data_IF_285687619249
#
_entry.id   IF_285687619249
#
_cell.length_a   1.000
_cell.length_b   1.000
_cell.length_c   1.000
_cell.angle_alpha   90.00
_cell.angle_beta   90.00
_cell.angle_gamma   90.00
#
_symmetry.space_group_name_H-M   'P 1'
#
loop_
_entity.id
_entity.type
_entity.pdbx_description
1 polymer ?
#
# COMPACT_ATOMS: atom_id res chain seq x y z
N UNK A 1 -30.16 0.95 -9.16
CA UNK A 1 -28.54 1.21 -8.72
C UNK A 1 -28.30 -0.64 -8.16
N UNK A 2 -27.37 -0.70 -9.18
CA UNK A 2 -27.14 -2.57 -8.89
C UNK A 2 -26.38 -2.71 -7.27
N UNK A 3 -26.84 -3.73 -7.11
CA UNK A 3 -25.78 -3.91 -5.12
C UNK A 3 -24.50 -4.10 -5.17
N UNK A 4 -23.74 -4.38 -6.15
CA UNK A 4 -22.36 -3.77 -6.76
C UNK A 4 -22.31 -2.12 -7.15
N UNK A 5 -23.31 -1.52 -7.75
CA UNK A 5 -22.43 -0.20 -7.91
C UNK A 5 -22.53 0.44 -5.85
N UNK A 6 -23.51 -0.14 -5.58
CA UNK A 6 -23.55 0.62 -4.07
C UNK A 6 -22.51 0.47 -3.39
N UNK A 7 -21.62 -0.83 -3.53
CA UNK A 7 -20.46 -1.70 -2.93
C UNK A 7 -19.12 -0.68 -3.58
N UNK A 8 -19.61 0.13 -4.87
CA UNK A 8 -18.43 0.61 -5.23
C UNK A 8 -18.37 1.97 -4.59
N UNK A 9 -19.47 2.21 -4.12
CA UNK A 9 -19.69 4.09 -3.28
C UNK A 9 -18.95 4.07 -1.89
N UNK A 10 -18.90 3.03 -1.07
CA UNK A 10 -18.44 2.89 -0.04
C UNK A 10 -17.20 3.26 0.05
N UNK A 11 -16.44 4.06 0.94
CA UNK A 11 -15.22 4.33 1.27
C UNK A 11 -14.39 2.77 2.31
N UNK A 12 -13.06 2.22 1.81
CA UNK A 12 -12.84 1.45 2.63
C UNK A 12 -12.81 1.56 4.13
N UNK A 13 -13.36 2.57 5.09
CA UNK A 13 -13.43 2.17 6.59
C UNK A 13 -14.99 1.81 6.74
N UNK A 14 -15.93 2.23 6.00
CA UNK A 14 -17.08 1.54 5.85
C UNK A 14 -17.06 0.02 5.59
N UNK A 15 -16.21 -0.61 4.00
CA UNK A 15 -16.35 -1.66 4.07
C UNK A 15 -15.22 -2.67 4.87
N UNK A 16 -14.88 -2.17 6.20
CA UNK A 16 -13.82 -2.87 6.98
C UNK A 16 -14.80 -2.89 8.39
N UNK A 17 -15.90 -2.37 8.57
CA UNK A 17 -16.96 -1.94 9.04
C UNK A 17 -18.23 -2.93 8.74
N UNK A 18 -18.52 -3.74 7.75
CA UNK A 18 -19.36 -4.08 7.29
C UNK A 18 -19.10 -5.57 6.90
N UNK A 19 -17.73 -6.19 7.55
CA UNK A 19 -17.47 -7.31 7.38
C UNK A 19 -18.03 -7.97 7.84
N UNK A 20 -18.82 -9.02 7.73
CA UNK A 20 -19.16 -10.51 8.76
C UNK A 20 -18.70 -10.97 9.73
N UNK A 21 -17.44 -11.00 9.44
CA UNK A 21 -16.90 -11.79 10.73
C UNK A 21 -15.87 -10.05 11.75
N UNK A 22 -16.58 -9.51 12.15
CA UNK A 22 -15.77 -8.22 12.74
C UNK A 22 -14.29 -8.60 13.00
N UNK A 23 -13.29 -7.34 12.93
CA UNK A 23 -11.89 -7.30 14.04
C UNK A 23 -12.64 -6.98 15.27
N UNK A 24 -11.60 -6.90 16.06
CA UNK A 24 -12.16 -6.18 17.93
C UNK A 24 -12.14 -5.12 17.79
N UNK A 25 -11.25 -4.15 17.38
CA UNK A 25 -10.79 -3.07 17.12
C UNK A 25 -10.44 -2.10 16.10
N UNK A 26 -10.88 -1.29 15.64
CA UNK A 26 -10.54 -0.37 14.53
C UNK A 26 -10.22 1.09 14.99
N UNK A 27 -8.73 1.03 13.82
CA UNK A 27 -8.77 2.64 14.36
C UNK A 27 -8.09 3.12 12.37
N UNK A 28 -8.74 4.20 12.74
CA UNK A 28 -8.84 4.96 11.47
C UNK A 28 -7.81 6.13 11.60
N UNK A 29 -6.81 6.55 10.76
CA UNK A 29 -6.13 7.41 10.62
C UNK A 29 -5.97 8.57 9.74
N UNK A 30 -6.77 10.01 10.07
CA UNK A 30 -6.45 10.98 9.06
C UNK A 30 -6.47 12.09 9.19
N UNK A 31 -6.08 12.92 7.69
CA UNK A 31 -5.58 14.61 8.31
C UNK A 31 -6.74 15.64 7.87
N UNK A 32 -7.61 15.14 6.81
CA UNK A 32 -8.46 16.11 6.26
C UNK A 32 -9.57 15.80 7.60
N UNK A 33 -10.04 17.39 7.50
CA UNK A 33 -10.75 17.86 8.75
C UNK A 33 -12.16 17.49 8.39
N UNK A 34 -12.86 17.04 6.64
CA UNK A 34 -13.98 16.56 6.56
C UNK A 34 -14.20 15.52 6.46
N UNK A 35 -13.23 14.37 5.91
CA UNK A 35 -13.01 13.51 5.95
C UNK A 35 -12.82 12.74 8.06
N UNK A 36 -12.12 13.52 8.56
CA UNK A 36 -12.20 13.41 10.12
C UNK A 36 -13.89 13.36 10.12
N UNK A 37 -14.68 13.81 9.96
CA UNK A 37 -15.81 14.40 10.39
C UNK A 37 -16.80 13.02 10.03
N UNK A 38 -16.65 12.45 8.86
CA UNK A 38 -16.94 11.49 8.20
C UNK A 38 -17.02 10.25 8.92
N UNK A 39 -15.51 9.91 9.36
CA UNK A 39 -14.92 8.82 9.50
C UNK A 39 -15.27 9.06 11.41
N UNK A 40 -15.78 10.10 12.10
CA UNK A 40 -16.76 10.46 13.83
C UNK A 40 -18.15 9.80 13.06
N UNK A 41 -18.49 10.09 12.39
CA UNK A 41 -20.15 9.79 11.64
C UNK A 41 -20.13 8.39 11.64
N UNK A 42 -19.71 7.53 11.18
CA UNK A 42 -19.43 6.64 11.36
C UNK A 42 -18.56 4.99 12.23
N UNK A 43 -18.15 6.04 13.25
CA UNK A 43 -17.78 5.74 14.34
C UNK A 43 -19.46 5.80 15.29
N UNK A 44 -20.01 7.06 15.26
CA UNK A 44 -21.28 7.23 15.57
C UNK A 44 -22.21 6.07 15.55
N UNK A 45 -22.56 5.62 14.53
CA UNK A 45 -23.24 4.82 13.94
C UNK A 45 -23.29 3.29 13.88
N UNK A 46 -21.74 3.18 13.84
CA UNK A 46 -21.40 1.64 14.51
C UNK A 46 -20.90 1.71 15.85
N UNK A 47 -21.61 2.47 16.86
CA UNK A 47 -20.78 2.78 18.32
C UNK A 47 -21.37 1.25 18.93
N UNK A 48 -22.68 0.83 18.75
CA UNK A 48 -23.21 -0.45 19.65
C UNK A 48 -22.28 -1.92 19.34
N UNK A 49 -21.68 -1.99 17.80
CA UNK A 49 -21.75 -2.98 17.20
C UNK A 49 -19.82 -3.23 16.91
N UNK A 50 -19.17 -2.13 16.89
CA UNK A 50 -17.82 -1.53 16.79
C UNK A 50 -17.37 -0.87 17.91
N UNK A 51 -15.83 -1.46 18.14
CA UNK A 51 -14.83 -0.44 18.28
C UNK A 51 -13.89 0.43 17.76
N UNK A 52 -14.61 1.85 17.29
CA UNK A 52 -13.78 2.66 16.46
C UNK A 52 -13.03 3.73 17.12
N UNK A 53 -12.08 3.63 16.56
CA UNK A 53 -11.00 4.75 17.28
C UNK A 53 -10.83 5.87 15.92
N UNK A 54 -10.86 7.02 15.70
CA UNK A 54 -10.76 7.90 14.86
C UNK A 54 -9.18 8.51 15.71
N UNK A 55 -8.31 8.58 14.73
CA UNK A 55 -6.98 9.33 14.92
C UNK A 55 -6.57 10.67 13.91
N UNK A 56 -6.72 11.71 14.40
CA UNK A 56 -6.29 12.93 13.59
C UNK A 56 -5.01 13.13 13.64
N UNK A 57 -4.88 13.29 12.56
CA UNK A 57 -3.00 13.59 12.20
C UNK A 57 -1.82 12.74 10.84
N UNK A 58 -0.93 12.67 10.86
CA UNK A 58 -0.43 11.70 9.87
C UNK A 58 -0.44 10.60 10.08
N UNK A 59 -0.58 9.92 9.26
CA UNK A 59 -0.67 8.16 9.42
C UNK A 59 0.74 7.55 9.58
N UNK A 60 1.79 7.92 9.34
CA UNK A 60 2.90 7.15 9.98
C UNK A 60 3.40 7.83 11.17
N UNK A 61 3.30 9.40 11.68
CA UNK A 61 3.37 8.98 12.72
C UNK A 61 2.65 8.16 14.03
N UNK A 62 1.10 8.21 13.52
CA UNK A 62 0.10 7.85 14.83
C UNK A 62 0.64 6.37 14.34
N UNK A 63 0.38 5.42 13.41
CA UNK A 63 1.36 4.20 13.40
C UNK A 63 2.17 3.85 13.95
N UNK A 64 3.68 4.88 13.95
CA UNK A 64 4.73 4.30 14.42
C UNK A 64 4.01 4.22 16.20
N UNK A 65 3.26 5.15 16.48
CA UNK A 65 2.99 5.46 17.79
C UNK A 65 2.03 4.80 18.46
N UNK A 66 1.35 4.00 17.57
CA UNK A 66 0.58 2.46 17.88
C UNK A 66 1.48 1.64 18.00
N UNK A 67 2.25 1.29 17.11
CA UNK A 67 3.10 0.17 17.85
C UNK A 67 4.05 0.41 18.34
N UNK A 68 4.43 1.33 18.90
CA UNK A 68 5.53 2.09 20.42
C UNK A 68 4.50 1.87 21.09
N UNK A 69 3.29 1.66 21.54
CA UNK A 69 2.06 1.86 22.62
C UNK A 69 2.36 0.44 23.67
N UNK A 70 3.11 -0.21 23.38
CA UNK A 70 3.36 -1.23 24.66
C UNK A 70 2.66 -2.78 24.53
N UNK A 71 1.91 -2.51 23.41
CA UNK A 71 1.24 -3.66 22.58
C UNK A 71 2.14 -5.10 22.66
N UNK A 72 1.45 -6.00 23.29
CA UNK A 72 2.17 -7.45 23.23
C UNK A 72 1.18 -8.33 21.80
N UNK A 73 2.33 -8.50 21.05
CA UNK A 73 1.99 -8.87 19.54
C UNK A 73 2.20 -10.46 19.81
N UNK A 74 2.60 -10.96 21.05
CA UNK A 74 1.98 -12.11 21.24
C UNK A 74 1.10 -12.72 21.11
N UNK A 75 0.06 -11.65 22.15
CA UNK A 75 -1.66 -12.18 21.88
C UNK A 75 -2.49 -10.99 21.07
N UNK A 76 -1.88 -10.60 19.96
CA UNK A 76 -2.30 -9.34 19.19
C UNK A 76 -1.87 -9.50 17.95
N UNK A 77 -3.13 -9.59 16.91
CA UNK A 77 -3.14 -9.75 15.22
C UNK A 77 -3.57 -8.20 14.92
N UNK A 78 -3.11 -7.78 14.03
CA UNK A 78 -3.54 -6.87 13.12
C UNK A 78 -3.10 -6.88 11.96
N UNK A 79 -4.68 -6.21 10.84
CA UNK A 79 -3.86 -5.98 9.45
C UNK A 79 -4.14 -4.28 9.07
N UNK A 80 -3.17 -4.09 8.36
CA UNK A 80 -2.74 -2.28 8.32
C UNK A 80 -3.10 -2.49 6.24
N UNK A 81 -4.03 -1.75 6.32
CA UNK A 81 -4.67 -1.38 5.05
C UNK A 81 -3.59 0.21 4.96
N UNK A 82 -3.02 0.01 3.92
CA UNK A 82 -1.87 1.30 3.57
C UNK A 82 -2.76 1.51 2.43
N UNK A 83 -2.90 2.85 2.39
CA UNK A 83 -3.44 3.19 1.32
C UNK A 83 -2.91 4.42 0.76
N UNK A 84 -1.63 5.42 0.73
CA UNK A 84 -0.36 6.16 0.55
C UNK A 84 -1.45 7.22 -0.63
N UNK A 85 -1.37 8.46 -0.46
CA UNK A 85 -1.41 9.40 -1.32
C UNK A 85 -0.34 9.64 -2.14
N UNK A 86 0.27 8.94 -2.96
CA UNK A 86 1.65 8.69 -3.61
C UNK A 86 2.48 8.00 -2.71
N UNK A 87 3.63 8.30 -2.86
CA UNK A 87 4.73 7.88 -2.08
C UNK A 87 5.28 8.10 -0.35
N UNK A 88 4.17 8.31 -0.06
CA UNK A 88 4.02 9.07 1.56
C UNK A 88 3.86 7.91 2.80
N UNK A 89 4.89 6.53 2.06
CA UNK A 89 4.79 5.70 3.44
C UNK A 89 6.37 5.11 3.16
N UNK A 90 7.12 5.69 3.74
CA UNK A 90 8.66 5.27 3.87
C UNK A 90 8.59 3.57 4.60
N UNK A 91 9.51 3.38 3.89
CA UNK A 91 10.43 1.54 3.63
C UNK A 91 10.52 1.06 5.49
N UNK A 92 11.36 2.40 6.35
CA UNK A 92 11.13 1.86 7.52
C UNK A 92 9.68 1.85 8.26
N UNK A 93 8.72 2.77 7.60
CA UNK A 93 7.37 2.46 8.55
C UNK A 93 7.05 0.77 7.96
N UNK A 94 7.56 0.37 7.24
CA UNK A 94 6.94 -1.46 6.64
C UNK A 94 7.93 -2.01 7.55
N UNK A 95 9.10 -1.82 7.44
CA UNK A 95 10.13 -2.68 8.65
C UNK A 95 9.22 -2.83 10.06
N UNK A 96 8.75 -1.30 10.20
CA UNK A 96 8.35 -1.61 11.73
C UNK A 96 7.41 -2.27 11.93
N UNK A 97 6.67 -2.63 11.02
CA UNK A 97 5.05 -3.40 10.65
C UNK A 97 6.04 -4.85 10.72
N UNK A 98 6.21 -5.06 9.69
CA UNK A 98 7.34 -6.38 9.72
C UNK A 98 7.72 -6.83 11.10
N UNK A 99 8.73 -6.25 11.82
CA UNK A 99 9.40 -6.73 13.12
C UNK A 99 8.46 -7.03 14.19
N UNK A 100 6.94 -7.16 14.19
CA UNK A 100 6.13 -7.30 15.01
C UNK A 100 5.98 -8.92 14.72
N UNK A 101 6.05 -9.42 13.57
CA UNK A 101 5.69 -10.52 13.24
C UNK A 101 4.36 -10.99 13.68
N UNK A 102 3.31 -10.20 13.58
CA UNK A 102 2.28 -10.11 14.08
C UNK A 102 0.86 -9.27 12.94
N UNK A 103 1.68 -8.30 12.25
CA UNK A 103 0.93 -7.23 11.61
C UNK A 103 0.96 -8.08 10.05
N UNK A 104 -0.23 -8.04 9.41
CA UNK A 104 -0.26 -8.14 8.12
C UNK A 104 -0.49 -6.80 7.12
N UNK A 105 -0.23 -6.73 6.07
CA UNK A 105 -0.58 -5.45 5.65
C UNK A 105 -0.97 -5.66 3.87
N UNK A 106 -1.67 -4.74 3.53
CA UNK A 106 -2.48 -4.56 2.45
C UNK A 106 -2.07 -3.00 1.87
N UNK A 107 -1.19 -2.97 0.70
CA UNK A 107 -0.82 -1.63 0.26
C UNK A 107 -1.37 -1.49 -1.21
N UNK A 108 -1.66 -0.22 -1.61
CA UNK A 108 -1.91 0.15 -2.53
C UNK A 108 -0.10 0.99 -3.28
N UNK A 109 0.17 -0.23 -4.28
CA UNK A 109 1.56 0.58 -4.82
C UNK A 109 1.29 1.55 -6.07
N UNK A 110 1.62 2.35 -6.10
CA UNK A 110 1.34 3.64 -6.73
C UNK A 110 2.38 3.71 -7.76
N UNK A 111 2.54 2.78 -8.58
CA UNK A 111 3.28 2.76 -10.00
C UNK A 111 3.00 3.94 -11.10
N UNK A 112 1.92 3.67 -11.57
CA UNK A 112 1.62 4.54 -12.38
C UNK A 112 1.34 6.03 -12.26
N UNK A 113 0.46 6.21 -10.50
CA UNK A 113 -0.03 7.50 -10.26
C UNK A 113 0.71 8.15 -9.81
N UNK A 114 2.28 7.65 -9.08
CA UNK A 114 3.23 8.53 -8.55
C UNK A 114 4.35 8.00 -9.04
N UNK A 115 4.86 6.83 -9.29
CA UNK A 115 6.38 6.86 -9.25
C UNK A 115 6.69 6.66 -10.74
N UNK A 116 6.14 6.37 -11.21
CA UNK A 116 6.60 6.94 -13.06
C UNK A 116 6.62 7.91 -13.11
N UNK A 117 5.83 9.14 -12.25
CA UNK A 117 5.97 10.32 -12.87
C UNK A 117 7.20 11.20 -12.65
N UNK A 118 8.13 10.55 -11.60
CA UNK A 118 9.01 10.61 -10.89
C UNK A 118 10.04 10.37 -11.67
N UNK A 119 10.11 9.07 -12.67
CA UNK A 119 11.21 8.69 -13.40
C UNK A 119 11.41 9.45 -14.27
N UNK A 120 12.50 10.55 -14.65
CA UNK A 120 13.06 10.76 -15.71
C UNK A 120 13.22 10.21 -16.97
N UNK A 121 13.18 10.51 -18.30
CA UNK A 121 13.92 9.43 -19.63
C UNK A 121 14.93 9.12 -19.36
N UNK A 122 15.95 10.18 -19.05
CA UNK A 122 16.80 10.37 -19.17
C UNK A 122 17.63 9.82 -17.81
N UNK A 123 17.45 9.81 -17.06
CA UNK A 123 17.77 9.49 -15.37
C UNK A 123 18.74 10.60 -14.93
N UNK A 124 18.28 11.93 -15.13
CA UNK A 124 18.31 13.31 -14.47
C UNK A 124 17.25 13.54 -13.68
N UNK A 125 16.74 13.23 -12.20
CA UNK A 125 16.20 12.61 -11.15
C UNK A 125 16.60 14.38 -10.55
N UNK A 126 15.45 14.78 -10.59
CA UNK A 126 15.61 16.20 -9.15
C UNK A 126 16.22 15.58 -7.46
N UNK A 127 16.55 16.47 -7.16
CA UNK A 127 17.67 15.48 -5.74
C UNK A 127 16.40 15.36 -4.77
N UNK A 128 15.18 16.15 -4.54
CA UNK A 128 13.77 16.05 -3.89
C UNK A 128 12.98 14.89 -4.46
N UNK A 129 13.40 14.28 -5.17
CA UNK A 129 12.26 13.24 -6.40
C UNK A 129 13.19 12.04 -6.05
N UNK A 130 14.70 12.21 -5.74
CA UNK A 130 15.57 10.65 -5.45
C UNK A 130 15.52 10.60 -3.98
N UNK A 131 15.61 11.71 -3.26
CA UNK A 131 15.37 11.46 -1.58
C UNK A 131 13.68 10.81 -1.59
N UNK A 132 12.88 11.11 -2.25
CA UNK A 132 11.47 10.83 -1.94
C UNK A 132 11.41 9.11 -2.31
N UNK A 133 11.99 8.89 -3.72
CA UNK A 133 12.23 7.59 -3.69
C UNK A 133 13.34 6.19 -3.16
N UNK A 134 13.98 7.10 -2.52
CA UNK A 134 15.06 6.80 -1.42
C UNK A 134 14.61 5.93 -0.72
N UNK A 135 13.67 6.72 -0.21
CA UNK A 135 12.96 7.17 1.29
C UNK A 135 11.81 6.04 1.13
N UNK A 136 11.08 6.17 0.02
CA UNK A 136 9.96 4.78 -0.40
C UNK A 136 9.86 3.66 -0.49
N UNK A 137 11.23 3.46 -1.18
CA UNK A 137 12.04 1.74 -1.54
C UNK A 137 13.19 1.48 -0.39
N UNK A 138 13.71 2.46 0.24
CA UNK A 138 14.44 1.93 1.40
C UNK A 138 16.01 1.67 0.82
N UNK A 139 16.68 1.49 -0.34
CA UNK A 139 17.29 2.00 -1.07
C UNK A 139 17.81 2.36 -2.01
N UNK A 140 18.82 2.86 -2.49
CA UNK A 140 19.16 3.75 -4.19
C UNK A 140 18.78 2.58 -5.05
N UNK A 141 19.24 1.18 -4.51
CA UNK A 141 19.63 0.47 -5.65
C UNK A 141 18.11 0.24 -6.73
N UNK A 142 16.95 0.88 -6.48
CA UNK A 142 15.95 0.71 -7.49
C UNK A 142 16.47 1.60 -8.76
N UNK A 143 17.31 2.32 -8.77
CA UNK A 143 17.76 3.42 -9.57
C UNK A 143 18.50 1.62 -10.74
N UNK A 144 19.20 0.94 -10.63
CA UNK A 144 20.13 -0.03 -11.34
C UNK A 144 18.47 -0.63 -12.05
N UNK A 145 17.61 -0.84 -11.60
CA UNK A 145 16.39 -1.77 -12.34
C UNK A 145 15.98 -0.77 -13.28
N UNK A 146 15.99 0.75 -13.07
CA UNK A 146 15.06 1.62 -14.22
C UNK A 146 15.92 1.98 -15.17
N UNK A 147 17.61 2.35 -14.54
CA UNK A 147 18.12 3.00 -15.86
C UNK A 147 19.59 2.05 -16.54
N UNK A 148 19.79 1.75 -17.05
CA UNK A 148 20.96 0.79 -18.55
C UNK A 148 21.66 2.01 -18.85
N UNK A 149 22.76 1.86 -18.91
CA UNK A 149 23.94 2.54 -19.63
C UNK A 149 24.47 2.25 -20.57
N UNK A 150 24.32 2.65 -21.87
CA UNK A 150 24.66 1.78 -23.36
C UNK A 150 25.91 3.19 -23.48
N UNK A 151 26.64 2.55 -24.37
CA UNK A 151 27.43 3.21 -25.36
C UNK A 151 27.19 3.46 -26.66
N UNK A 152 26.89 4.36 -26.94
CA UNK A 152 26.93 4.76 -28.62
C UNK A 152 27.94 6.12 -29.09
N UNK A 153 28.45 6.07 -30.58
CA UNK A 153 29.14 6.50 -31.10
C UNK A 153 29.45 7.35 -30.51
N UNK A 154 28.54 8.74 -29.96
CA UNK A 154 28.70 9.96 -29.44
C UNK A 154 28.73 9.72 -27.83
N UNK A 155 29.02 8.72 -27.44
CA UNK A 155 29.85 8.31 -25.69
C UNK A 155 28.52 7.36 -24.91
N UNK A 156 29.14 7.64 -23.51
CA UNK A 156 27.81 6.92 -22.76
C UNK A 156 26.60 7.74 -22.73
N UNK A 157 25.07 6.99 -23.01
CA UNK A 157 23.94 7.79 -22.57
C UNK A 157 23.00 6.49 -22.00
N UNK A 158 22.22 7.34 -21.02
CA UNK A 158 21.78 6.65 -20.09
C UNK A 158 20.62 6.86 -20.44
N UNK A 159 19.57 5.87 -20.42
CA UNK A 159 18.03 5.63 -20.90
C UNK A 159 17.61 4.63 -19.82
N UNK A 160 16.24 4.91 -19.62
CA UNK A 160 15.17 4.48 -18.96
C UNK A 160 14.40 3.18 -19.30
N UNK A 161 14.77 2.01 -18.72
CA UNK A 161 14.45 0.39 -19.24
C UNK A 161 12.74 0.57 -19.15
N UNK A 162 12.63 -0.27 -20.50
CA UNK A 162 10.89 0.11 -20.92
C UNK A 162 10.16 -1.27 -20.58
N UNK A 163 10.96 -1.95 -19.54
CA UNK A 163 10.23 -2.63 -18.05
C UNK A 163 10.41 -2.10 -16.76
N UNK A 164 10.81 -0.58 -17.08
CA UNK A 164 11.44 -0.19 -15.29
C UNK A 164 10.33 -0.12 -14.35
N UNK A 165 8.82 -0.62 -14.29
CA UNK A 165 7.91 -0.12 -14.04
C UNK A 165 7.54 -1.63 -13.38
N UNK A 166 8.05 -2.87 -14.27
CA UNK A 166 7.39 -4.04 -13.56
C UNK A 166 8.52 -4.52 -13.07
N UNK A 167 10.04 -4.08 -13.38
CA UNK A 167 11.33 -4.71 -12.51
C UNK A 167 10.82 -3.92 -10.99
N UNK A 168 10.74 -2.52 -10.95
CA UNK A 168 10.28 -1.85 -9.60
C UNK A 168 9.53 -2.70 -8.93
N UNK A 169 8.46 -3.29 -9.26
CA UNK A 169 6.64 -3.83 -8.69
C UNK A 169 7.31 -4.85 -8.02
N UNK A 170 8.02 -5.98 -8.96
CA UNK A 170 9.23 -7.00 -8.23
C UNK A 170 9.81 -7.38 -7.48
N UNK A 171 10.56 -5.97 -7.97
CA UNK A 171 11.90 -6.03 -6.45
C UNK A 171 10.66 -5.57 -5.37
N UNK A 172 9.84 -4.63 -5.44
CA UNK A 172 9.25 -4.60 -3.82
C UNK A 172 8.57 -5.52 -3.42
N UNK A 173 8.28 -6.62 -4.24
CA UNK A 173 7.51 -7.28 -3.16
C UNK A 173 8.78 -8.17 -3.08
N UNK A 174 9.56 -8.72 -3.82
CA UNK A 174 10.62 -9.57 -3.30
C UNK A 174 11.32 -9.10 -2.36
N UNK A 175 11.64 -7.83 -1.95
CA UNK A 175 11.54 -6.57 -0.58
C UNK A 175 10.94 -7.04 0.60
N UNK A 176 9.57 -7.26 0.27
CA UNK A 176 8.05 -7.50 0.79
C UNK A 176 8.56 -8.97 1.41
N UNK A 177 8.96 -9.75 0.64
CA UNK A 177 8.93 -11.37 1.09
C UNK A 177 10.07 -11.34 2.27
N UNK A 178 11.03 -10.77 1.92
CA UNK A 178 12.56 -10.13 2.65
C UNK A 178 11.95 -10.33 3.99
N UNK A 179 11.35 -9.48 4.13
CA UNK A 179 10.72 -8.65 5.84
C UNK A 179 9.47 -9.46 6.28
N UNK A 180 8.53 -9.93 5.40
CA UNK A 180 7.06 -10.69 5.99
C UNK A 180 7.43 -12.30 5.80
N UNK A 181 8.54 -12.63 5.01
CA UNK A 181 8.36 -13.98 4.45
C UNK A 181 7.11 -14.53 3.54
N UNK A 182 5.67 -13.95 3.61
CA UNK A 182 5.28 -14.14 2.30
C UNK A 182 4.22 -12.94 1.92
N UNK A 183 4.13 -12.85 0.52
CA UNK A 183 3.61 -12.09 -0.15
C UNK A 183 3.04 -12.45 -1.60
N UNK A 184 2.00 -11.74 -1.79
CA UNK A 184 0.68 -12.11 -2.78
C UNK A 184 1.09 -12.08 -4.16
N UNK A 185 0.88 -12.49 -5.40
CA UNK A 185 0.81 -11.64 -6.34
C UNK A 185 0.19 -10.26 -6.56
N UNK A 186 0.66 -9.08 -7.37
CA UNK A 186 0.39 -8.03 -7.54
C UNK A 186 -0.91 -7.56 -8.10
N UNK A 187 -2.16 -7.36 -7.85
CA UNK A 187 -3.52 -7.01 -7.97
C UNK A 187 -3.42 -5.99 -9.26
N UNK A 188 -3.27 -5.70 -10.43
CA UNK A 188 -3.02 -4.44 -11.24
C UNK A 188 -4.94 -3.59 -10.77
N UNK A 189 -5.55 -2.55 -10.52
CA UNK A 189 -6.00 -2.04 -10.02
C UNK A 189 -6.37 -0.66 -11.07
N UNK A 190 -7.81 -0.93 -11.88
CA UNK A 190 -7.87 0.38 -13.02
C UNK A 190 -9.33 1.34 -12.37
N UNK A 191 -9.16 1.99 -12.77
CA UNK A 191 -10.35 2.89 -12.67
C UNK A 191 -11.55 2.62 -13.59
N UNK A 192 -12.69 2.91 -13.44
CA UNK A 192 -13.44 2.97 -14.86
C UNK A 192 -13.50 3.14 -15.96
N UNK A 193 -12.64 4.23 -16.30
CA UNK A 193 -11.82 3.96 -18.07
C UNK A 193 -10.90 3.06 -18.23
N UNK A 194 -10.75 2.00 -16.99
CA UNK A 194 -8.99 1.26 -17.79
C UNK A 194 -7.92 1.64 -17.37
N UNK A 195 -7.63 3.02 -17.05
CA UNK A 195 -6.65 3.77 -17.21
C UNK A 195 -5.68 2.80 -14.94
N UNK A 196 -4.70 2.50 -15.47
CA UNK A 196 -4.03 1.92 -14.28
C UNK A 196 -4.14 2.94 -13.20
N UNK A 197 -4.28 2.95 -11.74
CA UNK A 197 -4.17 3.51 -10.53
C UNK A 197 -2.96 2.70 -9.86
N UNK A 198 -3.17 1.66 -8.78
CA UNK A 198 -2.39 1.09 -8.14
C UNK A 198 -2.27 -0.33 -8.60
N UNK A 199 -0.96 -1.40 -8.29
CA UNK A 199 -1.16 -2.58 -7.63
C UNK A 199 -1.17 -2.73 -6.51
N UNK A 200 -2.53 -3.40 -5.86
CA UNK A 200 -2.61 -4.13 -4.53
C UNK A 200 -2.01 -5.12 -4.15
N UNK A 201 -1.08 -5.36 -3.02
CA UNK A 201 -0.16 -6.29 -2.79
C UNK A 201 -0.80 -6.29 -1.59
N UNK A 202 -0.97 -8.21 -0.96
CA UNK A 202 -0.54 -8.30 0.22
C UNK A 202 0.52 -8.90 0.59
N UNK A 203 0.84 -8.74 2.42
CA UNK A 203 2.05 -9.26 2.80
C UNK A 203 2.24 -9.73 4.32
N UNK A 204 2.65 -11.13 4.47
CA UNK A 204 2.44 -11.35 6.16
C UNK A 204 3.27 -12.26 6.78
N UNK A 205 2.89 -12.21 8.11
CA UNK A 205 4.41 -13.47 8.94
C UNK A 205 3.46 -14.75 8.02
N UNK A 206 2.50 -15.15 7.64
CA UNK A 206 1.55 -16.60 8.08
C UNK A 206 1.27 -17.00 6.30
N UNK A 207 1.72 -18.22 6.12
CA UNK A 207 1.12 -18.96 4.75
C UNK A 207 -0.61 -19.31 4.71
N UNK A 208 -1.62 -18.68 5.87
CA UNK A 208 -2.76 -19.20 5.57
C UNK A 208 -3.41 -17.65 4.78
N UNK A 209 -2.57 -16.37 5.79
CA UNK A 209 -2.87 -15.27 5.19
C UNK A 209 -2.48 -14.93 3.65
N UNK A 210 -1.36 -15.56 3.45
CA UNK A 210 -1.10 -16.09 1.88
C UNK A 210 -2.08 -16.54 1.17
N UNK A 211 -2.73 -17.57 1.44
CA UNK A 211 -3.59 -18.32 0.54
C UNK A 211 -4.96 -17.47 0.47
N UNK A 212 -5.71 -17.03 1.58
CA UNK A 212 -6.62 -16.17 1.64
C UNK A 212 -6.32 -15.12 0.55
N UNK A 213 -5.42 -14.47 0.78
CA UNK A 213 -5.14 -13.04 -0.13
C UNK A 213 -5.24 -13.33 -1.58
N UNK A 214 -4.40 -14.62 -2.23
CA UNK A 214 -3.80 -14.71 -3.32
C UNK A 214 -5.16 -15.02 -3.85
N UNK A 215 -6.77 -16.14 -2.92
CA UNK A 215 -7.60 -16.15 -3.36
C UNK A 215 -8.68 -15.33 -3.85
N UNK A 216 -8.55 -13.67 -2.65
CA UNK A 216 -9.40 -13.13 -3.31
C UNK A 216 -9.24 -12.20 -4.23
N UNK A 217 -7.38 -11.80 -4.79
CA UNK A 217 -7.05 -10.73 -5.35
C UNK A 217 -7.34 -12.10 -6.93
N UNK A 218 -7.11 -13.19 -7.27
CA UNK A 218 -7.56 -13.72 -8.35
C UNK A 218 -9.29 -13.44 -8.53
N UNK A 219 -10.11 -13.80 -7.73
CA UNK A 219 -11.07 -13.52 -7.84
C UNK A 219 -11.76 -12.17 -8.23
N UNK A 220 -11.16 -11.02 -8.34
CA UNK A 220 -11.63 -9.85 -8.85
C UNK A 220 -11.11 -9.59 -10.18
N UNK A 221 -10.68 -11.02 -11.30
CA UNK A 221 -10.63 -10.92 -12.66
C UNK A 221 -12.02 -11.13 -13.05
N UNK A 222 -13.55 -12.16 -11.85
CA UNK A 222 -14.56 -12.39 -12.24
C UNK A 222 -15.77 -11.70 -11.97
N UNK A 223 -15.28 -10.60 -11.59
CA UNK A 223 -16.23 -8.99 -11.52
C UNK A 223 -16.54 -9.10 -13.20
N UNK A 224 -17.68 -9.59 -13.82
CA UNK A 224 -18.02 -9.41 -14.69
C UNK A 224 -18.54 -8.11 -15.51
N UNK A 225 -18.28 -7.58 -16.50
CA UNK A 225 -18.50 -6.67 -16.81
C UNK A 225 -20.21 -6.58 -17.07
#
# INVERSE_FOLDING_TARGET
MDAAEVEFLKGSPRVALDIANPFNFYIFVERDARRIAELKGLKAEYALTRDVTVREGDANVALLSWLASGIDWQHYRAVVFLDPFGMQVPWSTIEALAKTKAIEIIINFPLGMAIQRLLTKSGDIPQDWQVSLDTYFGSKNWHTLVYESKADLFGPTRSKVSASGMNLLEWYRNRLRGIFGNVSTARLVKNTRGNPLYYLIWAGPHKKGLAGAEHILRKGERVKR
#
